data_IF_763823983173
#
_entry.id   IF_763823983173
#
_cell.length_a   1.000
_cell.length_b   1.000
_cell.length_c   1.000
_cell.angle_alpha   90.00
_cell.angle_beta   90.00
_cell.angle_gamma   90.00
#
_symmetry.space_group_name_H-M   'P 1'
#
loop_
_entity.id
_entity.type
_entity.pdbx_description
1 polymer ?
#
# COMPACT_ATOMS: atom_id res chain seq x y z
N UNK A 1 -16.98 -6.10 12.65
CA UNK A 1 -17.73 -4.78 12.24
C UNK A 1 -16.95 -3.53 12.71
N UNK A 2 -16.61 -3.13 13.74
CA UNK A 2 -16.55 -1.72 13.90
C UNK A 2 -14.43 -1.39 13.57
N UNK A 3 -13.94 -2.32 13.45
CA UNK A 3 -12.68 -2.32 13.14
C UNK A 3 -12.67 -2.48 11.67
N UNK A 4 -13.38 -2.94 10.83
CA UNK A 4 -13.43 -2.75 9.27
C UNK A 4 -13.60 -1.13 8.94
N UNK A 5 -14.36 -0.90 9.89
CA UNK A 5 -15.46 0.65 9.76
C UNK A 5 -13.76 1.61 9.97
N UNK A 6 -13.23 1.40 10.98
CA UNK A 6 -12.28 2.40 11.33
C UNK A 6 -10.99 2.53 10.45
N UNK A 7 -10.64 0.64 10.15
CA UNK A 7 -9.55 0.72 9.02
C UNK A 7 -9.98 1.72 7.77
N UNK A 8 -11.16 1.72 6.92
CA UNK A 8 -11.71 2.20 5.61
C UNK A 8 -11.60 3.55 6.05
N UNK A 9 -12.07 4.11 7.49
CA UNK A 9 -12.03 5.31 7.19
C UNK A 9 -10.85 6.42 7.39
N UNK A 10 -9.93 5.44 8.42
CA UNK A 10 -8.24 5.99 8.38
C UNK A 10 -7.83 5.90 7.26
N UNK A 11 -7.52 5.07 6.65
CA UNK A 11 -7.30 4.78 4.88
C UNK A 11 -7.82 5.31 4.02
N UNK A 12 -9.11 6.15 3.93
CA UNK A 12 -9.64 7.34 3.06
C UNK A 12 -9.40 8.48 3.54
N UNK A 13 -8.90 8.86 4.85
CA UNK A 13 -8.14 10.09 5.35
C UNK A 13 -7.07 10.42 4.84
N UNK A 14 -6.16 9.42 4.81
CA UNK A 14 -5.00 9.23 4.42
C UNK A 14 -5.17 9.06 2.54
N UNK A 15 -5.78 8.91 1.97
CA UNK A 15 -5.63 8.91 0.94
C UNK A 15 -5.98 10.78 0.15
N UNK A 16 -6.76 10.97 1.42
CA UNK A 16 -7.38 12.76 0.83
C UNK A 16 -6.17 13.81 1.19
N UNK A 17 -5.52 13.15 2.45
CA UNK A 17 -4.13 14.07 3.11
C UNK A 17 -2.75 14.03 1.64
N UNK A 18 -3.01 12.85 0.58
CA UNK A 18 -2.01 12.99 0.00
C UNK A 18 -2.42 13.30 -2.00
N UNK A 19 -3.55 13.59 -1.67
CA UNK A 19 -4.23 14.31 -3.20
C UNK A 19 -3.33 16.00 -2.98
N UNK A 20 -2.66 16.44 -4.19
CA UNK A 20 -1.70 18.10 -4.26
C UNK A 20 -2.42 18.81 -4.72
N UNK A 21 -3.52 19.48 -4.04
CA UNK A 21 -4.87 20.82 -4.46
C UNK A 21 -4.28 22.20 -3.98
N UNK A 22 -3.30 22.41 -5.03
CA UNK A 22 -3.53 24.19 -5.66
C UNK A 22 -2.18 25.09 -4.76
N UNK A 23 -1.26 25.20 -5.55
CA UNK A 23 -0.73 27.12 -5.84
C UNK A 23 -0.59 27.74 -4.54
N UNK A 24 0.89 28.31 -4.61
CA UNK A 24 0.75 29.59 -3.88
C UNK A 24 2.50 29.02 -3.24
N UNK A 25 3.48 30.31 -4.16
CA UNK A 25 4.66 30.70 -4.10
C UNK A 25 5.08 30.93 -2.60
N UNK A 26 6.31 30.56 -1.98
CA UNK A 26 7.11 31.40 -0.98
C UNK A 26 8.48 30.84 -0.99
N UNK A 27 9.42 31.45 -1.70
CA UNK A 27 11.03 31.06 -2.04
C UNK A 27 11.74 31.99 -0.41
N UNK A 28 12.66 31.48 -0.18
CA UNK A 28 14.09 31.64 0.61
C UNK A 28 13.64 30.41 1.73
N UNK A 29 14.95 29.79 2.40
CA UNK A 29 16.29 30.29 2.16
C UNK A 29 17.03 29.36 2.51
N UNK A 30 17.88 28.80 2.09
CA UNK A 30 19.32 27.83 2.66
C UNK A 30 19.91 28.55 4.21
N UNK A 31 19.63 27.66 5.22
CA UNK A 31 20.39 28.02 6.63
C UNK A 31 22.18 27.97 5.80
N UNK A 32 22.75 28.44 6.21
CA UNK A 32 24.39 28.95 6.14
C UNK A 32 24.81 27.77 7.12
N UNK A 33 25.72 27.93 7.01
CA UNK A 33 26.81 26.46 8.15
C UNK A 33 27.22 27.53 8.79
N UNK A 34 26.56 27.02 9.94
CA UNK A 34 27.35 28.33 11.28
C UNK A 34 28.10 26.95 12.00
N UNK A 35 29.43 27.50 11.72
CA UNK A 35 30.95 26.66 12.83
C UNK A 35 30.52 27.04 13.95
N UNK A 36 30.00 25.86 14.60
CA UNK A 36 29.63 25.59 16.44
C UNK A 36 31.01 26.08 16.84
N UNK A 37 30.74 26.83 18.25
CA UNK A 37 31.71 27.49 19.00
C UNK A 37 31.64 26.72 20.12
N UNK A 38 32.78 25.41 20.21
CA UNK A 38 32.66 24.70 21.66
C UNK A 38 33.14 25.29 22.95
N UNK A 39 31.94 25.64 23.64
CA UNK A 39 32.00 25.92 25.22
C UNK A 39 31.01 26.57 25.85
N UNK A 40 30.06 25.35 26.48
CA UNK A 40 29.65 25.45 27.62
C UNK A 40 28.38 24.58 28.28
N UNK A 41 28.43 24.29 29.75
CA UNK A 41 28.28 23.58 30.16
C UNK A 41 26.66 23.14 30.15
N UNK A 42 26.24 22.21 30.51
CA UNK A 42 25.05 21.57 31.48
C UNK A 42 23.35 21.49 30.99
N UNK A 43 22.13 20.71 30.90
CA UNK A 43 22.46 19.51 31.37
C UNK A 43 21.68 18.61 30.31
N UNK A 44 21.72 17.31 30.84
CA UNK A 44 20.88 16.12 30.03
C UNK A 44 19.64 15.98 28.89
N UNK A 45 20.38 16.66 28.09
CA UNK A 45 20.09 15.81 26.99
C UNK A 45 20.51 15.43 25.53
N UNK A 46 20.80 13.99 25.38
CA UNK A 46 21.57 13.35 24.86
C UNK A 46 20.62 12.89 24.15
N UNK A 47 20.46 13.40 23.16
CA UNK A 47 19.73 13.23 22.11
C UNK A 47 20.92 12.02 21.38
N UNK A 48 20.11 10.78 21.45
CA UNK A 48 21.00 9.45 21.17
C UNK A 48 21.48 9.50 19.71
N UNK A 49 22.83 9.80 19.80
CA UNK A 49 23.31 10.14 17.95
C UNK A 49 22.66 9.15 17.14
N UNK A 50 22.06 7.83 17.82
CA UNK A 50 21.21 7.48 16.65
C UNK A 50 20.08 8.01 15.99
N UNK A 51 18.77 8.47 17.08
CA UNK A 51 17.84 9.20 16.79
C UNK A 51 18.07 10.16 15.94
N UNK A 52 18.96 11.06 15.88
CA UNK A 52 19.27 11.69 14.87
C UNK A 52 20.08 11.22 13.94
N UNK A 53 20.30 10.23 13.60
CA UNK A 53 20.97 9.61 12.33
C UNK A 53 20.06 9.09 11.51
N UNK A 54 19.30 8.19 12.01
CA UNK A 54 17.83 7.33 11.87
C UNK A 54 16.98 8.11 11.16
N UNK A 55 16.23 9.35 11.67
CA UNK A 55 15.58 10.82 11.55
C UNK A 55 15.90 11.26 10.29
N UNK A 56 17.87 11.60 10.13
CA UNK A 56 18.31 12.00 8.83
C UNK A 56 18.33 10.65 7.49
N UNK A 57 18.26 9.97 8.08
CA UNK A 57 18.23 8.83 6.72
C UNK A 57 17.15 9.12 6.65
N UNK A 58 15.95 8.77 7.48
CA UNK A 58 14.20 8.73 6.99
C UNK A 58 14.05 9.85 6.16
N UNK A 59 14.24 11.11 5.95
CA UNK A 59 14.41 12.29 5.89
C UNK A 59 14.29 12.45 4.19
N UNK A 60 15.97 11.87 4.10
CA UNK A 60 16.71 11.82 2.64
C UNK A 60 15.73 10.80 2.05
N UNK A 61 15.17 9.84 2.64
CA UNK A 61 13.80 8.78 1.84
C UNK A 61 12.72 9.22 1.41
N UNK A 62 12.59 10.72 1.84
CA UNK A 62 11.29 11.25 1.49
C UNK A 62 10.25 10.89 2.63
N UNK A 63 10.66 10.92 4.09
CA UNK A 63 9.64 10.78 5.51
C UNK A 63 9.36 9.21 5.69
N UNK A 64 8.94 8.35 4.58
CA UNK A 64 8.82 7.11 4.69
C UNK A 64 9.12 6.13 5.37
N UNK A 65 8.48 5.46 6.40
CA UNK A 65 9.05 4.11 7.21
C UNK A 65 9.82 3.24 6.36
N UNK A 66 8.76 2.87 5.52
CA UNK A 66 9.19 1.82 4.43
C UNK A 66 9.48 2.08 2.86
N UNK A 67 10.19 2.00 1.99
CA UNK A 67 10.65 2.56 0.78
C UNK A 67 9.55 2.31 -0.02
N UNK A 68 8.87 3.25 -0.86
CA UNK A 68 8.14 3.37 -1.91
C UNK A 68 8.48 1.79 -3.11
N UNK A 69 9.66 1.89 -3.57
CA UNK A 69 9.77 0.21 -4.35
C UNK A 69 9.41 -1.08 -3.15
N UNK A 70 9.69 -1.13 -1.93
CA UNK A 70 9.13 -2.29 -1.38
C UNK A 70 7.71 -2.42 -1.21
N UNK A 71 7.23 -1.05 -1.12
CA UNK A 71 5.68 -1.15 -1.15
C UNK A 71 5.02 -1.72 -2.38
N UNK A 72 5.65 -1.34 -3.66
CA UNK A 72 5.39 -1.63 -5.08
C UNK A 72 5.95 -3.03 -5.30
N UNK A 73 6.72 -3.58 -4.57
CA UNK A 73 7.47 -4.72 -4.64
C UNK A 73 6.06 -6.31 -4.78
N UNK A 74 5.81 -5.82 -2.96
CA UNK A 74 4.26 -6.20 -2.13
C UNK A 74 3.37 -6.46 -2.94
N UNK A 75 3.20 -5.28 -3.94
CA UNK A 75 1.84 -5.73 -5.31
C UNK A 75 2.32 -6.53 -6.28
N UNK A 76 3.91 -6.85 -6.58
CA UNK A 76 4.16 -8.16 -7.55
C UNK A 76 3.78 -8.91 -7.16
N UNK A 77 4.14 -9.34 -5.65
CA UNK A 77 4.32 -10.79 -4.91
C UNK A 77 2.89 -11.16 -4.82
N UNK A 78 1.92 -9.99 -4.29
CA UNK A 78 0.83 -10.63 -3.76
C UNK A 78 -0.24 -10.25 -5.29
N UNK A 79 -0.37 -9.35 -5.43
CA UNK A 79 -1.29 -9.47 -7.00
C UNK A 79 -0.73 -10.70 -7.86
N UNK A 80 0.23 -10.67 -8.06
CA UNK A 80 1.32 -11.58 -9.33
C UNK A 80 0.98 -13.54 -8.73
N UNK A 81 0.93 -14.02 -7.35
CA UNK A 81 0.62 -14.94 -7.26
C UNK A 81 -0.92 -15.16 -7.16
N UNK A 82 -2.09 -13.95 -6.76
CA UNK A 82 -2.71 -14.42 -7.06
C UNK A 82 -3.61 -14.21 -8.42
N UNK A 83 -3.14 -12.82 -9.25
CA UNK A 83 -3.89 -13.05 -10.36
C UNK A 83 -3.21 -14.44 -11.66
N UNK A 84 -2.44 -15.04 -11.35
CA UNK A 84 -1.58 -16.23 -11.83
C UNK A 84 -2.32 -17.05 -11.41
N UNK A 85 -2.66 -17.22 -10.11
CA UNK A 85 -4.05 -18.29 -9.68
C UNK A 85 -5.13 -18.60 -10.38
N UNK A 86 -6.06 -17.20 -10.56
CA UNK A 86 -6.94 -16.36 -11.39
C UNK A 86 -6.81 -16.91 -12.80
N UNK A 87 -6.02 -16.69 -13.50
CA UNK A 87 -5.65 -17.21 -14.74
C UNK A 87 -5.51 -17.99 -15.24
N UNK A 88 -5.18 -19.26 -14.12
CA UNK A 88 -4.47 -20.89 -14.69
C UNK A 88 -5.69 -21.95 -13.89
N UNK A 89 -6.04 -21.59 -12.47
CA UNK A 89 -6.91 -22.06 -11.90
C UNK A 89 -8.56 -21.32 -11.43
N UNK A 90 -9.61 -20.52 -12.24
CA UNK A 90 -9.91 -19.62 -11.25
C UNK A 90 -10.58 -20.33 -10.64
N UNK A 91 -11.49 -21.18 -10.87
CA UNK A 91 -12.58 -22.32 -10.38
C UNK A 91 -11.78 -22.47 -8.92
N UNK A 92 -10.70 -23.00 -8.42
CA UNK A 92 -10.22 -23.10 -7.52
C UNK A 92 -9.71 -22.10 -5.90
N UNK A 93 -9.39 -20.98 -7.19
CA UNK A 93 -9.50 -19.72 -5.96
C UNK A 93 -10.71 -19.18 -5.72
N UNK A 94 -11.80 -19.42 -6.38
CA UNK A 94 -13.39 -18.59 -6.19
C UNK A 94 -13.65 -19.55 -4.97
N UNK A 95 -13.61 -20.96 -5.20
CA UNK A 95 -13.86 -22.31 -3.90
C UNK A 95 -13.40 -21.70 -2.96
N UNK A 96 -12.09 -21.14 -2.82
CA UNK A 96 -11.09 -21.37 -1.32
C UNK A 96 -11.84 -20.04 -0.74
N UNK A 97 -12.01 -18.98 -1.93
CA UNK A 97 -12.79 -17.58 -1.34
C UNK A 97 -13.92 -17.43 -0.64
N UNK A 98 -14.66 -18.19 -1.50
CA UNK A 98 -16.30 -18.40 -1.63
C UNK A 98 -17.27 -19.45 -1.67
N UNK A 99 -18.38 -19.41 -0.57
CA UNK A 99 -19.02 -20.67 -0.44
C UNK A 99 -20.04 -21.08 -2.01
N UNK A 100 -19.79 -20.66 -3.42
CA UNK A 100 -19.90 -20.88 -4.40
C UNK A 100 -19.43 -22.02 -5.04
N UNK A 101 -20.18 -22.94 -5.97
CA UNK A 101 -19.35 -23.68 -7.03
C UNK A 101 -19.51 -22.85 -8.19
N UNK A 102 -18.07 -22.77 -8.51
CA UNK A 102 -17.87 -21.82 -10.04
C UNK A 102 -18.08 -22.44 -11.43
N UNK A 103 -19.25 -21.64 -11.28
CA UNK A 103 -19.41 -22.65 -13.06
C UNK A 103 -18.99 -21.90 -14.31
N UNK A 104 -19.02 -21.62 -15.81
CA UNK A 104 -18.73 -21.09 -17.00
C UNK A 104 -18.16 -19.49 -16.88
N UNK A 105 -19.07 -19.02 -15.99
CA UNK A 105 -18.77 -17.55 -16.29
C UNK A 105 -18.27 -17.31 -15.12
N UNK A 106 -17.86 -17.92 -14.13
CA UNK A 106 -17.52 -17.47 -12.92
C UNK A 106 -15.56 -17.91 -13.64
N UNK A 107 -15.22 -18.86 -13.70
CA UNK A 107 -14.39 -19.69 -14.82
C UNK A 107 -13.66 -18.66 -15.96
N UNK A 108 -14.71 -18.03 -16.45
CA UNK A 108 -14.25 -17.16 -17.42
C UNK A 108 -14.16 -15.52 -16.99
N UNK A 109 -14.91 -15.31 -16.78
CA UNK A 109 -14.60 -13.63 -15.30
C UNK A 109 -13.43 -13.96 -14.56
N UNK A 110 -12.76 -14.59 -13.95
CA UNK A 110 -11.55 -15.25 -13.47
C UNK A 110 -10.58 -15.21 -13.74
N UNK A 111 -10.36 -15.87 -14.95
CA UNK A 111 -9.42 -15.86 -15.70
C UNK A 111 -9.10 -14.16 -16.58
N UNK A 112 -10.16 -13.58 -16.82
CA UNK A 112 -10.13 -12.33 -17.67
C UNK A 112 -9.49 -11.70 -16.17
N UNK A 113 -10.03 -11.88 -14.65
CA UNK A 113 -9.47 -10.97 -13.97
C UNK A 113 -7.87 -11.08 -13.76
N UNK A 114 -7.60 -12.09 -13.66
CA UNK A 114 -5.68 -12.73 -13.56
C UNK A 114 -5.30 -12.32 -14.39
N UNK A 115 -6.06 -12.26 -16.33
CA UNK A 115 -4.72 -11.53 -16.87
C UNK A 115 -4.79 -10.00 -16.52
N UNK A 116 -6.06 -8.84 -16.05
CA UNK A 116 -5.91 -7.94 -16.14
C UNK A 116 -4.92 -7.89 -15.04
N UNK A 117 -4.94 -8.61 -13.66
CA UNK A 117 -4.16 -8.14 -12.78
C UNK A 117 -2.77 -8.17 -12.97
N UNK A 118 -2.41 -9.16 -14.19
CA UNK A 118 -0.72 -9.18 -14.55
C UNK A 118 -0.24 -8.56 -15.64
N UNK A 119 -1.77 -7.98 -16.58
CA UNK A 119 -1.16 -6.72 -17.51
C UNK A 119 -1.04 -5.60 -16.17
N UNK A 120 -1.60 -4.80 -15.27
CA UNK A 120 -1.69 -4.36 -14.36
C UNK A 120 0.15 -4.33 -14.15
N UNK A 121 0.59 -5.26 -13.69
CA UNK A 121 1.79 -6.07 -12.78
C UNK A 121 2.92 -5.81 -14.17
N UNK A 122 2.40 -5.79 -15.46
CA UNK A 122 3.18 -5.66 -16.49
C UNK A 122 3.24 -3.91 -16.96
N UNK A 123 2.34 -3.35 -16.87
CA UNK A 123 2.19 -1.38 -16.91
C UNK A 123 3.13 -1.14 -15.72
N UNK A 124 3.35 -1.72 -14.76
CA UNK A 124 3.64 -0.86 -13.68
C UNK A 124 5.96 -1.12 -13.64
N UNK A 125 5.85 -1.78 -14.18
CA UNK A 125 7.45 -1.73 -14.55
C UNK A 125 7.63 -0.95 -15.79
N UNK A 126 7.01 -0.48 -16.26
CA UNK A 126 7.18 1.00 -17.30
C UNK A 126 6.80 1.88 -16.92
N UNK A 127 6.17 2.06 -15.81
CA UNK A 127 5.75 3.43 -15.08
C UNK A 127 7.52 3.60 -14.41
N UNK A 128 7.29 5.17 -14.04
CA UNK A 128 8.48 5.93 -13.61
C UNK A 128 7.73 5.18 -12.12
N UNK A 129 8.96 4.98 -11.27
CA UNK A 129 8.92 5.30 -10.34
C UNK A 129 7.81 5.41 -9.17
N UNK A 130 7.75 6.93 -9.29
CA UNK A 130 6.52 7.63 -8.95
C UNK A 130 5.06 7.38 -9.08
N UNK A 131 5.21 6.77 -10.73
CA UNK A 131 3.76 6.39 -11.07
C UNK A 131 3.20 5.31 -10.67
N UNK A 132 4.40 3.98 -10.61
CA UNK A 132 4.31 2.83 -10.34
C UNK A 132 3.93 3.11 -9.09
N UNK A 133 4.22 3.85 -8.27
CA UNK A 133 3.99 3.90 -6.25
C UNK A 133 2.05 4.23 -6.36
N UNK A 134 2.10 5.67 -7.12
CA UNK A 134 0.48 5.84 -7.33
C UNK A 134 -0.55 5.05 -7.47
N UNK A 135 -0.14 4.35 -8.91
CA UNK A 135 -0.47 3.38 -9.71
C UNK A 135 -1.26 2.20 -8.46
N UNK A 136 -0.24 1.66 -8.09
CA UNK A 136 -0.23 1.14 -7.17
C UNK A 136 -0.73 0.64 -6.12
N UNK A 137 -0.73 2.07 -5.35
CA UNK A 137 -1.31 2.40 -3.82
C UNK A 137 -2.97 2.59 -4.38
N UNK A 138 -3.53 2.99 -5.29
CA UNK A 138 -4.61 3.24 -5.64
C UNK A 138 -5.57 2.32 -6.12
N UNK A 139 -4.87 1.35 -7.01
CA UNK A 139 -5.37 -0.10 -6.97
C UNK A 139 -5.27 -0.69 -6.13
N UNK A 140 -4.33 -0.95 -5.12
CA UNK A 140 -4.47 -1.74 -3.50
C UNK A 140 -5.82 -1.08 -3.04
N UNK A 141 -5.87 0.39 -2.74
CA UNK A 141 -6.84 0.23 -1.98
C UNK A 141 -8.30 0.07 -2.60
N UNK A 142 -8.32 0.02 -3.65
CA UNK A 142 -9.74 -0.41 -4.72
C UNK A 142 -9.91 -1.64 -4.25
N UNK A 143 -8.86 -2.79 -4.48
CA UNK A 143 -8.87 -3.59 -4.01
C UNK A 143 -9.60 -4.32 -3.13
N UNK A 144 -8.97 -3.08 -1.33
CA UNK A 144 -9.13 -4.11 -0.23
C UNK A 144 -10.71 -3.63 -0.56
N UNK A 145 -11.15 -2.37 -0.53
CA UNK A 145 -12.30 -1.95 -0.71
C UNK A 145 -13.67 -3.19 -1.14
N UNK A 146 -13.22 -3.59 -2.63
CA UNK A 146 -14.42 -4.35 -3.58
C UNK A 146 -13.96 -5.80 -2.87
N UNK A 147 -12.39 -6.16 -2.77
CA UNK A 147 -11.87 -7.57 -2.34
C UNK A 147 -12.48 -8.00 -0.76
N UNK A 148 -12.34 -7.52 -0.13
CA UNK A 148 -12.29 -8.32 1.40
C UNK A 148 -13.82 -7.41 1.98
N UNK A 149 -13.64 -6.02 1.82
CA UNK A 149 -14.83 -4.98 2.59
C UNK A 149 -15.98 -5.73 1.54
N UNK A 150 -16.05 -5.37 0.55
CA UNK A 150 -17.49 -5.48 0.16
C UNK A 150 -18.18 -7.41 0.22
N UNK A 151 -16.94 -8.14 -0.45
CA UNK A 151 -17.25 -9.52 0.05
C UNK A 151 -17.90 -10.24 1.29
N UNK A 152 -16.91 -9.56 2.59
CA UNK A 152 -17.50 -9.81 3.27
C UNK A 152 -18.89 -9.20 3.84
N UNK A 153 -19.40 -8.03 3.39
CA UNK A 153 -20.05 -7.56 4.01
C UNK A 153 -21.84 -7.95 3.01
N UNK A 154 -21.16 -8.41 1.90
CA UNK A 154 -22.26 -8.89 0.39
C UNK A 154 -22.62 -9.99 0.41
N UNK A 155 -21.39 -11.16 0.57
CA UNK A 155 -21.34 -12.50 -0.56
C UNK A 155 -21.17 -13.13 0.84
N UNK A 156 -21.10 -14.87 0.45
CA UNK A 156 -20.76 -15.67 1.34
C UNK A 156 -19.44 -16.20 1.29
N UNK A 157 -18.98 -15.44 2.20
CA UNK A 157 -17.48 -15.73 2.27
C UNK A 157 -17.15 -17.38 2.74
N UNK A 158 -15.94 -17.97 2.83
CA UNK A 158 -15.09 -18.92 3.42
C UNK A 158 -14.14 -17.98 4.31
N UNK A 159 -13.62 -19.34 5.61
CA UNK A 159 -12.69 -18.20 6.96
C UNK A 159 -11.56 -18.19 6.35
N UNK A 160 -11.35 -18.62 5.08
CA UNK A 160 -9.91 -18.38 3.92
C UNK A 160 -9.95 -16.76 4.14
N UNK A 161 -11.00 -16.53 3.05
CA UNK A 161 -10.85 -15.10 2.97
C UNK A 161 -11.03 -14.09 3.80
N UNK A 162 -12.19 -14.39 4.80
CA UNK A 162 -12.23 -13.35 6.17
C UNK A 162 -10.96 -13.24 6.51
N UNK A 163 -10.01 -13.66 7.02
CA UNK A 163 -8.80 -14.29 7.47
C UNK A 163 -7.42 -13.39 6.68
N UNK A 164 -7.59 -14.10 5.58
CA UNK A 164 -6.40 -14.55 4.60
C UNK A 164 -6.30 -13.01 3.86
N UNK A 165 -7.47 -12.75 3.00
CA UNK A 165 -7.78 -11.40 2.35
C UNK A 165 -7.44 -10.04 3.04
N UNK A 166 -7.68 -10.28 4.34
CA UNK A 166 -7.43 -8.67 4.73
C UNK A 166 -6.10 -9.11 5.48
N UNK A 167 -5.29 -9.67 5.59
CA UNK A 167 -4.26 -9.87 6.46
C UNK A 167 -3.20 -9.19 4.57
N UNK A 168 -3.35 -10.27 3.61
CA UNK A 168 -2.26 -9.84 2.42
C UNK A 168 -2.37 -8.63 1.97
N UNK A 169 -3.85 -7.95 1.43
CA UNK A 169 -4.44 -7.05 1.08
C UNK A 169 -4.38 -5.95 1.89
N UNK A 170 -4.53 -6.22 3.20
CA UNK A 170 -4.50 -4.98 3.98
C UNK A 170 -2.88 -4.41 4.24
N UNK A 171 -2.44 -5.90 4.12
CA UNK A 171 -0.89 -5.67 4.47
C UNK A 171 -0.22 -4.76 3.82
N UNK A 172 -0.46 -5.22 2.50
CA UNK A 172 0.15 -4.38 1.11
C UNK A 172 -0.29 -3.30 1.17
N UNK A 173 -1.66 -2.51 1.37
CA UNK A 173 -1.97 -1.50 1.28
C UNK A 173 -1.41 -0.55 2.84
N UNK A 174 -1.34 -1.32 3.77
CA UNK A 174 -0.22 -0.51 4.69
C UNK A 174 0.68 -0.22 4.31
N UNK A 175 1.86 -0.97 3.67
CA UNK A 175 3.19 -1.08 3.10
C UNK A 175 2.84 -0.26 2.28
N UNK A 176 2.36 0.98 1.59
CA UNK A 176 1.10 2.18 0.91
C UNK A 176 1.58 2.65 1.73
N UNK A 177 0.67 3.04 2.96
CA UNK A 177 0.51 3.83 3.69
C UNK A 177 1.50 4.30 4.41
N UNK A 178 2.31 3.19 4.89
CA UNK A 178 3.63 3.66 5.64
C UNK A 178 4.79 4.02 4.63
N UNK A 179 4.98 4.00 3.35
CA UNK A 179 5.63 4.22 2.55
C UNK A 179 5.06 5.90 1.75
N UNK A 180 4.14 6.42 1.81
CA UNK A 180 3.62 7.62 1.68
C UNK A 180 3.70 8.63 3.01
N UNK A 181 3.69 8.08 4.10
CA UNK A 181 3.96 9.33 5.48
C UNK A 181 6.11 9.57 5.32
#
# INVERSE_FOLDING_TARGET
MKFVALLVATLFALATATLPGNLGVIKHQLPSYVFEDLTSEDPFTSEDPFTSAATSALFVRGGGVVSKDTAVASTFVVAGLYGLQFFLAPAFVISQNFKVTPDKYHNFLGRFCGATMLLLLYSLKHLSPHGAFCVSFFWNAVVALIGPVYAELRLETTPLHTVTAPIFVGGVLLLHALAAM
#
